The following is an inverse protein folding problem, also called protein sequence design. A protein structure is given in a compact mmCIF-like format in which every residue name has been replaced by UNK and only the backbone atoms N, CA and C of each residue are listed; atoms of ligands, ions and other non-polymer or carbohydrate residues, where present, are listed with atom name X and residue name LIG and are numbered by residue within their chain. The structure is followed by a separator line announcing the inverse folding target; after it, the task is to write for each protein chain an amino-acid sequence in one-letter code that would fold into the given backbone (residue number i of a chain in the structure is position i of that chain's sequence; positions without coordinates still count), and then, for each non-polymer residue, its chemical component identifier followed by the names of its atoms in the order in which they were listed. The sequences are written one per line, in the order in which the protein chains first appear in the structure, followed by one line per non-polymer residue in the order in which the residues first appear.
data_IF_720856774085
#
_entry.id   IF_720856774085
#
_cell.length_a   1.000
_cell.length_b   1.000
_cell.length_c   1.000
_cell.angle_alpha   90.00
_cell.angle_beta   90.00
_cell.angle_gamma   90.00
#
_symmetry.space_group_name_H-M   'P 1'
#
loop_
_entity.id
_entity.type
_entity.pdbx_description
1 polymer ?
#
# COMPACT_ATOMS: atom_id res chain seq x y z
N UNK A 1 0.79 -15.32 -11.95
CA UNK A 1 1.02 -14.96 -10.61
C UNK A 1 0.33 -13.85 -9.59
N UNK A 2 -0.91 -14.17 -8.80
CA UNK A 2 -1.55 -13.10 -8.35
C UNK A 2 -1.13 -12.22 -7.04
N UNK A 3 -0.54 -11.07 -7.37
CA UNK A 3 -0.28 -10.44 -6.10
C UNK A 3 -1.57 -9.49 -5.53
N UNK A 4 -2.28 -9.40 -4.16
CA UNK A 4 -2.85 -8.13 -3.85
C UNK A 4 -2.07 -6.89 -3.43
N UNK A 5 -2.86 -5.90 -3.59
CA UNK A 5 -1.81 -4.73 -3.74
C UNK A 5 -3.39 -3.97 -3.37
N UNK A 6 -2.42 -3.00 -1.72
CA UNK A 6 -3.35 -2.20 -0.93
C UNK A 6 -2.50 -0.65 -0.76
N UNK A 7 -2.86 0.46 -0.86
CA UNK A 7 -2.25 1.47 -0.94
C UNK A 7 -3.44 1.99 0.24
N UNK A 8 -2.60 3.49 0.93
CA UNK A 8 -2.89 4.14 2.26
C UNK A 8 -1.88 5.32 2.45
N UNK A 9 -2.25 6.28 2.87
CA UNK A 9 -1.58 7.83 2.75
C UNK A 9 -0.44 7.29 3.90
N UNK A 10 0.78 7.71 3.68
CA UNK A 10 2.16 7.62 4.20
C UNK A 10 2.58 7.64 5.83
N UNK A 11 1.52 8.72 6.35
CA UNK A 11 1.30 9.33 7.58
C UNK A 11 0.16 8.40 7.67
N UNK A 12 -0.49 7.78 7.43
CA UNK A 12 -1.34 6.74 8.15
C UNK A 12 -0.88 5.44 8.90
N UNK A 13 -0.04 5.65 9.85
CA UNK A 13 0.66 4.62 10.42
C UNK A 13 -0.20 3.53 11.57
N UNK A 14 -1.35 3.73 11.42
CA UNK A 14 -2.64 2.96 12.18
C UNK A 14 -2.76 1.99 10.85
N UNK A 15 -3.01 2.51 9.73
CA UNK A 15 -3.56 1.65 8.26
C UNK A 15 -2.31 0.93 8.14
N UNK A 16 -1.07 1.37 8.10
CA UNK A 16 0.01 0.51 7.80
C UNK A 16 0.45 -0.69 8.50
N UNK A 17 0.03 -0.47 10.08
CA UNK A 17 0.48 -1.28 11.03
C UNK A 17 -0.99 -2.45 10.58
N UNK A 18 -2.23 -2.50 9.95
CA UNK A 18 -3.26 -3.29 10.26
C UNK A 18 -2.91 -4.21 9.03
N UNK A 19 -2.31 -3.30 7.81
CA UNK A 19 -2.08 -4.13 6.71
C UNK A 19 -0.48 -5.27 6.76
N UNK A 20 0.01 -4.82 7.73
CA UNK A 20 1.13 -5.68 8.50
C UNK A 20 0.78 -7.07 9.12
N UNK A 21 0.06 -6.60 9.75
CA UNK A 21 -0.91 -7.24 10.90
C UNK A 21 -1.47 -8.91 9.92
N UNK A 22 -2.34 -8.44 8.81
CA UNK A 22 -3.04 -9.06 7.59
C UNK A 22 -2.07 -9.54 7.49
N UNK A 23 -0.87 -9.75 7.29
CA UNK A 23 -0.03 -10.44 6.42
C UNK A 23 0.71 -9.84 4.83
N UNK A 24 0.65 -8.28 5.15
CA UNK A 24 0.57 -7.66 4.05
C UNK A 24 2.24 -6.91 4.11
N UNK A 25 2.86 -6.94 3.34
CA UNK A 25 4.22 -5.93 3.62
C UNK A 25 4.46 -4.84 2.99
N UNK A 26 4.98 -3.93 3.92
CA UNK A 26 5.38 -2.89 2.87
C UNK A 26 6.21 -2.60 1.65
N UNK A 27 6.19 -1.98 0.50
CA UNK A 27 6.87 -2.35 -1.17
C UNK A 27 7.36 -0.82 -1.05
N UNK A 28 6.86 0.04 -0.51
CA UNK A 28 7.48 1.53 -1.04
C UNK A 28 6.22 2.11 -0.84
N UNK A 29 6.79 3.81 -1.02
CA UNK A 29 6.13 4.77 -1.78
C UNK A 29 6.00 5.06 -2.67
N UNK A 30 4.56 5.81 -3.46
CA UNK A 30 4.10 6.31 -4.79
C UNK A 30 4.69 7.80 -4.36
N UNK A 31 5.58 8.34 -5.32
CA UNK A 31 6.07 9.29 -5.11
C UNK A 31 5.40 10.07 -6.52
N UNK A 32 4.62 9.85 -7.21
CA UNK A 32 3.51 10.54 -8.67
C UNK A 32 2.44 11.57 -8.03
N UNK A 33 2.55 12.56 -8.72
CA UNK A 33 1.63 13.55 -8.61
C UNK A 33 0.11 12.96 -8.78
N UNK A 34 -0.88 12.78 -7.69
CA UNK A 34 -1.72 12.07 -8.02
C UNK A 34 -3.15 12.74 -6.44
N UNK A 35 -4.39 12.72 -7.08
CA UNK A 35 -5.44 13.23 -6.24
C UNK A 35 -5.64 12.82 -4.91
N UNK A 36 -5.23 13.53 -4.13
CA UNK A 36 -5.61 12.45 -2.26
C UNK A 36 -7.27 12.70 -2.26
N UNK A 37 -8.06 11.50 -1.33
CA UNK A 37 -9.14 12.09 -1.33
C UNK A 37 -9.22 13.04 -0.20
N UNK A 38 -10.13 13.98 -0.40
CA UNK A 38 -11.16 15.23 0.42
C UNK A 38 -9.57 16.07 0.81
N UNK A 39 -8.71 16.19 -0.34
CA UNK A 39 -7.95 17.57 -0.73
C UNK A 39 -8.58 18.24 -2.46
N UNK A 40 -8.80 19.29 -2.00
CA UNK A 40 -8.59 19.71 -3.23
C UNK A 40 -7.19 19.92 -4.46
N UNK A 41 -7.16 19.97 -5.43
CA UNK A 41 -6.89 19.27 -6.44
C UNK A 41 -5.65 18.17 -6.31
N UNK A 42 -4.80 18.42 -7.58
CA UNK A 42 -3.58 17.19 -7.19
C UNK A 42 -2.14 17.54 -6.86
N UNK A 43 -1.99 16.88 -5.96
CA UNK A 43 -0.41 17.05 -5.13
C UNK A 43 0.07 16.23 -5.90
N UNK A 44 2.11 17.13 -6.10
CA UNK A 44 3.19 16.11 -5.80
C UNK A 44 3.14 15.36 -4.75
N UNK A 45 4.05 14.05 -4.92
CA UNK A 45 4.21 13.43 -4.33
C UNK A 45 3.28 13.01 -3.05
N UNK A 46 2.22 12.84 -4.01
CA UNK A 46 0.91 11.82 -3.32
C UNK A 46 1.02 10.43 -2.41
N UNK A 47 1.29 10.50 -1.15
CA UNK A 47 1.58 10.11 -0.48
C UNK A 47 1.00 8.64 -0.04
N UNK A 48 0.91 8.09 -1.27
CA UNK A 48 0.92 6.57 -0.74
C UNK A 48 1.68 5.81 -0.55
N UNK A 49 1.76 4.72 0.86
CA UNK A 49 2.55 3.71 1.18
C UNK A 49 1.20 2.94 0.72
N UNK A 50 2.50 1.68 -0.18
CA UNK A 50 2.20 0.48 -0.96
C UNK A 50 2.43 -0.74 0.18
N UNK A 51 1.71 -1.44 0.41
CA UNK A 51 1.66 -3.05 1.18
C UNK A 51 1.02 -3.66 -0.35
N UNK A 52 1.77 -5.02 -0.24
CA UNK A 52 1.44 -6.23 -1.01
C UNK A 52 1.39 -7.44 -0.24
N UNK A 53 0.71 -8.48 -1.13
CA UNK A 53 0.59 -9.85 -0.13
C UNK A 53 0.68 -10.65 -1.65
N UNK A 54 1.93 -11.34 -1.84
CA UNK A 54 2.09 -12.89 -2.34
C UNK A 54 1.04 -13.90 -1.86
N UNK A 55 0.53 -14.55 -2.73
CA UNK A 55 0.19 -15.77 -2.64
C UNK A 55 0.89 -16.68 -2.43
N UNK A 56 0.54 -17.44 -1.23
CA UNK A 56 1.38 -18.33 -0.46
C UNK A 56 1.68 -19.83 -1.57
N UNK A 57 2.87 -19.65 -2.08
CA UNK A 57 2.84 -20.58 -3.04
C UNK A 57 2.43 -22.18 -1.82
N UNK A 58 1.75 -22.86 -2.68
CA UNK A 58 2.01 -23.80 -1.80
C UNK A 58 2.78 -24.93 -2.24
N UNK A 59 3.93 -25.54 -0.79
CA UNK A 59 5.00 -26.07 -1.14
C UNK A 59 4.53 -27.10 -1.72
N UNK A 60 4.71 -27.78 -3.14
CA UNK A 60 4.35 -28.82 -3.38
C UNK A 60 5.18 -30.11 -2.84
N UNK A 61 4.69 -30.52 -1.88
CA UNK A 61 5.16 -32.06 -1.01
C UNK A 61 6.48 -32.95 -2.14
#
# INVERSE_FOLDING_TARGET
MRAVVSCTVRHNFRSCAVMERTGMRYAGGIRSRGIVELTAGEQDNAPDAVCVRWPRTARQR
#
